data_IF_082875500892
#
_entry.id   IF_082875500892
#
_cell.length_a   1.000
_cell.length_b   1.000
_cell.length_c   1.000
_cell.angle_alpha   90.00
_cell.angle_beta   90.00
_cell.angle_gamma   90.00
#
_symmetry.space_group_name_H-M   'P 1'
#
loop_
_entity.id
_entity.type
_entity.pdbx_description
1 polymer ?
#
# COMPACT_ATOMS: atom_id res chain seq x y z
N UNK A 1 46.06 74.95 -12.27
CA UNK A 1 46.06 73.75 -12.98
C UNK A 1 44.98 73.14 -11.92
N UNK A 2 43.96 72.78 -12.15
CA UNK A 2 42.97 71.99 -11.68
C UNK A 2 42.40 70.71 -12.38
N UNK A 3 42.76 69.92 -11.21
CA UNK A 3 43.05 67.83 -11.75
C UNK A 3 40.46 67.67 -11.79
N UNK A 4 39.79 67.91 -13.11
CA UNK A 4 38.67 67.16 -12.41
C UNK A 4 38.32 65.60 -12.16
N UNK A 5 37.96 65.64 -10.93
CA UNK A 5 37.95 63.93 -10.78
C UNK A 5 36.37 63.71 -11.14
N UNK A 6 36.43 62.87 -12.18
CA UNK A 6 35.02 62.01 -12.81
C UNK A 6 34.87 61.10 -11.57
N UNK A 7 33.61 60.82 -11.27
CA UNK A 7 33.05 60.04 -10.49
C UNK A 7 32.30 59.03 -11.27
N UNK A 8 32.54 57.98 -11.38
CA UNK A 8 31.65 56.87 -12.39
C UNK A 8 30.77 56.26 -11.26
N UNK A 9 29.19 56.45 -11.92
CA UNK A 9 28.32 55.64 -10.77
C UNK A 9 27.91 54.05 -10.99
N UNK A 10 28.06 53.51 -10.69
CA UNK A 10 27.95 52.24 -10.41
C UNK A 10 26.95 51.68 -10.47
N UNK A 11 25.93 51.37 -11.70
CA UNK A 11 24.76 51.06 -11.59
C UNK A 11 24.55 49.92 -10.80
N UNK A 12 24.11 49.31 -9.43
CA UNK A 12 24.04 47.84 -9.32
C UNK A 12 22.84 47.55 -9.83
N UNK A 13 22.55 46.67 -10.49
CA UNK A 13 21.61 45.66 -11.53
C UNK A 13 20.96 44.73 -10.62
N UNK A 14 20.12 45.01 -9.68
CA UNK A 14 19.27 44.01 -8.55
C UNK A 14 18.63 42.82 -9.86
N UNK A 15 19.40 41.79 -10.13
CA UNK A 15 19.02 40.84 -10.73
C UNK A 15 17.67 40.01 -9.32
N UNK A 16 16.31 40.29 -9.77
CA UNK A 16 15.59 39.97 -8.77
C UNK A 16 15.37 38.15 -9.81
N UNK A 17 15.77 37.11 -9.04
CA UNK A 17 15.86 35.86 -9.54
C UNK A 17 14.84 35.29 -9.28
N UNK A 18 13.42 35.46 -10.17
CA UNK A 18 12.33 35.05 -10.17
C UNK A 18 12.90 33.45 -9.81
N UNK A 19 12.68 32.50 -8.76
CA UNK A 19 12.17 31.64 -7.67
C UNK A 19 11.04 30.89 -8.91
N UNK A 20 11.53 30.05 -9.61
CA UNK A 20 10.86 29.30 -10.59
C UNK A 20 9.75 28.55 -9.47
N UNK A 21 9.05 28.44 -9.16
CA UNK A 21 8.55 27.48 -7.83
C UNK A 21 8.48 26.59 -8.82
N UNK A 22 9.13 25.57 -8.70
CA UNK A 22 8.77 24.13 -9.65
C UNK A 22 7.68 23.71 -9.36
N UNK A 23 6.44 23.38 -10.38
CA UNK A 23 5.48 23.19 -10.55
C UNK A 23 5.33 21.62 -9.90
N UNK A 24 4.59 21.40 -8.42
CA UNK A 24 4.95 20.53 -8.00
C UNK A 24 4.38 19.11 -8.69
N UNK A 25 5.00 18.45 -8.81
CA UNK A 25 4.80 16.87 -9.63
C UNK A 25 3.31 16.17 -9.67
N UNK A 26 2.76 17.05 -8.35
CA UNK A 26 1.13 16.44 -8.02
C UNK A 26 0.32 17.85 -8.01
N UNK A 27 -0.19 18.24 -9.12
CA UNK A 27 -1.23 19.51 -8.85
C UNK A 27 -1.99 19.06 -8.34
N UNK A 28 -2.76 19.87 -7.27
CA UNK A 28 -3.95 20.32 -6.84
C UNK A 28 -5.65 20.10 -7.93
N UNK A 29 -5.00 20.72 -8.86
CA UNK A 29 -6.07 20.53 -9.71
C UNK A 29 -6.32 19.55 -10.76
N UNK A 30 -5.51 18.77 -10.81
CA UNK A 30 -5.47 17.33 -11.71
C UNK A 30 -5.95 15.95 -10.41
N UNK A 31 -6.31 15.02 -11.21
CA UNK A 31 -6.99 13.73 -10.60
C UNK A 31 -5.88 13.23 -10.60
N UNK A 32 -5.81 12.32 -9.19
CA UNK A 32 -4.87 11.75 -8.61
C UNK A 32 -4.60 10.29 -9.20
N UNK A 33 -3.23 10.09 -10.13
CA UNK A 33 -3.51 9.25 -10.64
C UNK A 33 -2.41 7.72 -9.82
N UNK A 34 -3.37 6.59 -9.45
CA UNK A 34 -2.51 6.00 -8.59
C UNK A 34 -2.75 3.95 -8.94
N UNK A 35 -2.03 3.69 -8.67
CA UNK A 35 -1.83 1.78 -9.15
C UNK A 35 -1.86 1.03 -7.97
N UNK A 36 -2.75 0.23 -8.46
CA UNK A 36 -3.22 -1.18 -7.78
C UNK A 36 -3.32 -2.14 -8.72
N UNK A 37 -3.45 -3.86 -8.46
CA UNK A 37 -3.84 -5.08 -8.67
C UNK A 37 -5.36 -5.27 -7.84
N UNK A 38 -6.34 -5.09 -9.22
CA UNK A 38 -7.20 -5.65 -8.97
C UNK A 38 -7.74 -6.83 -8.62
N UNK A 39 -6.52 -7.75 -8.07
CA UNK A 39 -7.75 -9.23 -7.93
C UNK A 39 -7.38 -9.43 -6.19
N UNK A 40 -7.09 -8.49 -5.19
CA UNK A 40 -7.12 -8.15 -3.85
C UNK A 40 -8.34 -7.81 -3.04
N UNK A 41 -9.19 -8.68 -3.37
CA UNK A 41 -10.69 -8.73 -2.59
C UNK A 41 -10.33 -8.76 -1.07
N UNK A 42 -11.09 -7.96 -0.27
CA UNK A 42 -12.05 -7.19 -0.85
C UNK A 42 -11.32 -5.61 -0.59
N UNK A 43 -10.19 -5.56 -0.79
CA UNK A 43 -9.16 -3.95 -0.80
C UNK A 43 -9.55 -3.33 -2.34
N UNK A 44 -9.50 -4.18 -3.75
CA UNK A 44 -9.88 -3.84 -4.48
C UNK A 44 -10.16 -5.00 -5.79
N UNK A 45 -11.30 -4.46 -6.19
CA UNK A 45 -11.97 -5.68 -7.43
C UNK A 45 -12.68 -4.88 -8.57
N UNK A 46 -12.81 -5.81 -9.37
CA UNK A 46 -13.42 -4.77 -10.61
C UNK A 46 -15.03 -4.95 -10.54
N UNK A 47 -15.60 -4.31 -9.93
CA UNK A 47 -17.13 -4.37 -9.31
C UNK A 47 -18.20 -3.73 -11.33
N UNK A 48 -19.43 -4.00 -11.34
CA UNK A 48 -20.34 -3.41 -12.38
C UNK A 48 -19.88 -1.84 -13.07
N UNK A 49 -20.20 -1.36 -11.92
CA UNK A 49 -19.94 0.37 -12.14
C UNK A 49 -18.20 0.89 -11.98
N UNK A 50 -16.99 -0.20 -12.09
CA UNK A 50 -15.70 0.10 -11.93
C UNK A 50 -15.42 -0.14 -10.52
N UNK A 51 -13.70 0.27 -10.23
CA UNK A 51 -13.39 -0.43 -9.22
C UNK A 51 -14.56 -0.37 -7.62
N UNK A 52 -14.23 -1.12 -7.45
CA UNK A 52 -15.11 -1.01 -5.65
C UNK A 52 -13.85 -2.20 -4.67
N UNK A 53 -13.98 -1.64 -3.36
CA UNK A 53 -13.38 -2.39 -2.77
C UNK A 53 -13.31 -1.07 -1.31
N UNK A 54 -12.07 -1.48 -0.09
CA UNK A 54 -12.44 -1.00 0.80
C UNK A 54 -11.27 -0.23 0.70
N UNK A 55 -9.97 -0.79 -0.07
CA UNK A 55 -9.06 0.61 -0.55
C UNK A 55 -9.34 1.54 -1.86
N UNK A 56 -10.31 1.26 -2.27
CA UNK A 56 -11.18 2.18 -3.48
C UNK A 56 -11.92 3.25 -2.76
N UNK A 57 -13.08 2.51 -1.61
CA UNK A 57 -13.53 3.84 -0.60
C UNK A 57 -12.17 4.78 -0.04
N UNK A 58 -11.67 4.47 0.43
CA UNK A 58 -10.22 5.16 1.32
C UNK A 58 -9.44 5.97 0.21
N UNK A 59 -9.16 5.31 -0.59
CA UNK A 59 -8.43 6.49 -1.67
C UNK A 59 -9.57 7.49 -2.01
N UNK A 60 -10.34 7.45 -2.66
CA UNK A 60 -11.66 8.37 -3.01
C UNK A 60 -11.97 9.23 -2.05
N UNK A 61 -11.73 8.91 -0.68
CA UNK A 61 -11.69 10.07 0.42
C UNK A 61 -10.27 10.43 0.37
N UNK A 62 -9.58 10.23 0.39
CA UNK A 62 -7.75 10.56 0.71
C UNK A 62 -7.70 11.47 -0.61
N UNK A 63 -7.97 11.50 -1.24
CA UNK A 63 -8.33 12.73 -2.95
C UNK A 63 -9.35 13.57 -2.56
N UNK A 64 -10.64 13.60 -1.86
CA UNK A 64 -11.28 14.50 -1.25
C UNK A 64 -10.75 15.35 -0.63
N UNK A 65 -10.19 14.31 0.33
CA UNK A 65 -9.40 15.87 2.08
C UNK A 65 -7.56 16.01 1.44
N UNK A 66 -7.56 15.35 0.38
CA UNK A 66 -6.32 15.85 -0.02
C UNK A 66 -6.56 17.36 -1.07
N UNK A 67 -7.60 17.83 -1.35
CA UNK A 67 -7.84 18.84 -2.35
C UNK A 67 -7.85 18.72 -3.74
N UNK A 68 -8.45 16.63 -4.36
CA UNK A 68 -7.72 16.61 -5.60
C UNK A 68 -9.72 16.59 -6.06
N UNK A 69 -9.52 16.69 -7.51
CA UNK A 69 -10.99 16.29 -8.10
C UNK A 69 -11.54 15.29 -8.38
N UNK A 70 -10.64 14.11 -8.38
CA UNK A 70 -11.11 12.81 -8.09
C UNK A 70 -9.43 11.61 -8.22
N UNK A 71 -9.78 10.17 -8.35
CA UNK A 71 -8.61 9.40 -8.62
C UNK A 71 -9.02 8.79 -9.58
N UNK A 72 -7.79 8.81 -10.22
CA UNK A 72 -7.45 6.91 -11.64
C UNK A 72 -7.05 6.06 -10.89
N UNK A 73 -7.55 5.27 -10.87
CA UNK A 73 -6.87 3.76 -10.20
C UNK A 73 -6.61 2.58 -11.79
N UNK A 74 -5.10 3.15 -11.62
CA UNK A 74 -4.66 2.04 -13.01
C UNK A 74 -4.16 0.59 -12.57
N UNK A 75 -4.88 -0.17 -12.86
CA UNK A 75 -5.00 -1.72 -13.19
C UNK A 75 -3.72 -2.34 -13.25
N UNK A 76 -2.85 -2.68 -12.52
CA UNK A 76 -1.30 -3.11 -12.94
C UNK A 76 -1.12 -4.59 -11.87
N UNK A 77 -0.69 -5.55 -12.53
CA UNK A 77 -0.07 -6.74 -11.86
C UNK A 77 1.23 -6.25 -10.52
N UNK A 78 0.57 -7.16 -9.54
CA UNK A 78 1.82 -6.54 -8.41
C UNK A 78 3.36 -6.25 -9.36
N UNK A 79 3.42 -7.54 -10.05
CA UNK A 79 5.07 -7.04 -10.22
C UNK A 79 5.57 -6.38 -10.96
N UNK A 80 4.65 -5.83 -11.64
CA UNK A 80 4.53 -4.14 -12.43
C UNK A 80 4.24 -3.25 -11.62
N UNK A 81 3.86 -2.94 -10.43
CA UNK A 81 3.85 -1.84 -9.54
C UNK A 81 4.72 -1.25 -9.44
N UNK A 82 5.61 -1.52 -8.83
CA UNK A 82 6.82 -0.97 -8.43
C UNK A 82 7.33 -0.15 -9.51
N UNK A 83 7.81 -0.98 -11.23
CA UNK A 83 8.21 -0.12 -12.06
C UNK A 83 7.39 1.13 -12.74
N UNK A 84 5.95 0.47 -12.06
CA UNK A 84 5.09 1.91 -13.24
C UNK A 84 5.24 3.47 -11.62
N UNK A 85 5.61 3.04 -10.75
CA UNK A 85 5.87 3.79 -9.57
C UNK A 85 7.12 4.94 -9.74
N UNK A 86 8.30 3.73 -10.27
CA UNK A 86 9.36 4.57 -10.50
C UNK A 86 9.60 5.14 -11.66
N UNK A 87 8.79 4.89 -12.63
CA UNK A 87 8.65 5.79 -14.43
C UNK A 87 7.21 6.49 -13.79
N UNK A 88 6.98 6.79 -13.05
CA UNK A 88 6.24 8.24 -13.16
C UNK A 88 5.00 7.95 -14.17
N UNK A 89 4.70 6.71 -14.18
CA UNK A 89 3.19 6.37 -14.71
C UNK A 89 2.15 6.77 -13.75
N UNK A 90 2.16 6.03 -12.55
CA UNK A 90 1.68 6.59 -11.04
C UNK A 90 2.33 7.41 -10.28
N UNK A 91 1.41 8.09 -9.26
CA UNK A 91 1.80 8.98 -8.49
C UNK A 91 2.18 8.13 -7.00
N UNK A 92 1.78 7.42 -6.63
CA UNK A 92 1.69 6.01 -5.79
C UNK A 92 0.66 5.05 -5.81
N UNK A 93 1.22 4.39 -4.88
CA UNK A 93 0.50 2.44 -4.97
C UNK A 93 -0.93 2.73 -3.99
N UNK A 94 -1.51 2.29 -4.00
CA UNK A 94 -2.61 2.16 -3.39
C UNK A 94 -2.84 0.50 -3.05
N UNK A 95 -2.36 -0.13 -3.99
CA UNK A 95 -2.20 -1.58 -3.11
C UNK A 95 -1.76 -1.84 -1.63
N UNK A 96 -2.56 -3.06 -1.12
CA UNK A 96 -2.16 -3.62 0.61
C UNK A 96 -0.75 -3.76 0.52
N UNK A 97 0.20 -2.58 0.66
CA UNK A 97 1.53 -3.32 0.26
C UNK A 97 2.14 -2.89 1.71
N UNK A 98 2.82 -4.29 2.23
CA UNK A 98 3.62 -4.63 3.55
C UNK A 98 4.55 -3.52 3.76
N UNK A 99 4.69 -3.21 4.75
CA UNK A 99 5.92 -1.76 5.20
C UNK A 99 6.75 -3.17 5.55
N UNK A 100 7.85 -3.50 4.59
CA UNK A 100 9.59 -3.98 5.29
C UNK A 100 10.64 -3.19 5.19
N UNK A 101 11.54 -3.39 5.84
CA UNK A 101 13.14 -2.93 5.82
C UNK A 101 13.48 -2.48 4.54
N UNK A 102 13.37 -4.16 3.69
CA UNK A 102 14.00 -3.92 2.11
C UNK A 102 13.33 -2.89 1.22
N UNK A 103 11.74 -2.87 0.99
CA UNK A 103 11.29 -1.67 0.73
C UNK A 103 11.50 -0.45 0.79
N UNK A 104 11.01 0.00 1.97
CA UNK A 104 11.58 1.19 3.09
C UNK A 104 12.96 1.77 2.64
N UNK A 105 14.32 1.03 1.90
CA UNK A 105 15.52 1.68 1.48
C UNK A 105 15.04 2.43 0.15
N UNK A 106 13.80 1.80 -0.60
CA UNK A 106 13.46 2.34 -2.01
C UNK A 106 12.11 3.13 -2.16
N UNK A 107 11.74 3.49 -1.32
CA UNK A 107 10.51 3.75 -1.02
C UNK A 107 10.18 4.58 0.32
N UNK A 108 9.25 5.64 0.15
CA UNK A 108 8.78 6.38 1.19
C UNK A 108 7.24 5.28 1.64
N UNK A 109 6.82 5.56 2.89
CA UNK A 109 5.64 4.79 3.04
C UNK A 109 4.72 5.96 3.84
N UNK A 110 3.31 6.15 3.84
CA UNK A 110 2.67 6.35 4.90
C UNK A 110 3.03 5.40 6.53
N UNK A 111 2.19 6.80 7.51
CA UNK A 111 2.23 5.53 8.46
C UNK A 111 1.43 4.17 8.55
N UNK A 112 1.22 3.07 9.04
CA UNK A 112 0.64 2.17 9.11
C UNK A 112 -0.69 2.57 9.04
N UNK A 113 -1.53 1.58 8.89
CA UNK A 113 -3.15 2.28 8.43
C UNK A 113 -4.15 1.04 8.38
N UNK A 114 -3.32 -0.36 8.29
CA UNK A 114 -4.32 -1.44 8.65
C UNK A 114 -2.84 -3.00 8.72
N UNK A 115 -3.46 -3.66 10.17
CA UNK A 115 -2.83 -4.99 10.28
C UNK A 115 -3.11 -5.99 9.58
N UNK A 116 -2.26 -6.76 9.24
CA UNK A 116 -1.73 -8.31 8.70
C UNK A 116 -1.26 -9.42 9.23
N UNK A 117 -1.01 -10.60 8.57
CA UNK A 117 -0.37 -11.60 8.42
C UNK A 117 -0.74 -12.68 7.63
N UNK A 118 0.33 -13.71 7.42
CA UNK A 118 0.14 -14.64 6.44
C UNK A 118 -1.56 -15.87 6.58
N UNK A 119 -2.05 -15.68 5.22
CA UNK A 119 -3.31 -16.20 5.59
C UNK A 119 -3.16 -17.57 4.82
N UNK A 120 -3.02 -19.08 5.06
CA UNK A 120 -2.83 -19.98 4.41
C UNK A 120 -4.30 -20.55 3.59
N UNK A 121 -4.42 -20.72 2.25
CA UNK A 121 -6.15 -20.93 1.93
C UNK A 121 -5.37 -22.74 1.20
N UNK A 122 -6.42 -23.36 2.09
CA UNK A 122 -6.58 -24.83 0.93
C UNK A 122 -8.42 -25.19 0.95
N UNK A 123 -8.56 -26.15 0.38
CA UNK A 123 -9.80 -26.64 -0.05
C UNK A 123 -10.77 -26.76 1.32
N UNK A 124 -11.80 -27.11 1.17
CA UNK A 124 -13.04 -27.20 2.46
C UNK A 124 -12.74 -28.38 2.60
N UNK A 125 -12.23 -29.31 1.57
CA UNK A 125 -11.59 -30.79 2.23
C UNK A 125 -11.16 -31.08 2.74
N UNK A 126 -9.82 -30.30 2.72
CA UNK A 126 -8.18 -30.63 3.33
C UNK A 126 -8.41 -29.70 4.58
N UNK A 127 -7.07 -30.29 5.50
CA UNK A 127 -6.76 -29.67 6.61
C UNK A 127 -5.33 -29.30 6.87
N UNK A 128 -5.20 -28.00 7.12
CA UNK A 128 -4.19 -27.30 7.32
C UNK A 128 -3.96 -26.69 9.24
N UNK A 129 -2.94 -27.12 9.74
CA UNK A 129 -3.00 -26.68 11.10
C UNK A 129 -1.70 -26.15 11.22
N UNK A 130 -0.76 -26.07 10.55
CA UNK A 130 0.71 -25.19 11.05
C UNK A 130 1.31 -25.51 9.55
N UNK A 131 2.85 -24.78 9.89
CA UNK A 131 3.84 -25.13 9.05
C UNK A 131 4.31 -26.61 8.55
N UNK A 132 3.96 -27.67 9.47
CA UNK A 132 4.08 -29.07 8.76
C UNK A 132 3.82 -29.72 7.87
N UNK A 133 2.39 -29.23 7.73
CA UNK A 133 1.85 -29.48 6.69
C UNK A 133 1.64 -29.66 5.17
N UNK A 134 2.92 -28.47 5.45
CA UNK A 134 3.91 -28.23 3.73
C UNK A 134 4.76 -29.06 3.63
N UNK A 135 5.15 -29.75 4.05
CA UNK A 135 5.96 -30.49 4.02
C UNK A 135 5.86 -31.71 2.57
N UNK A 136 6.09 -31.33 1.53
CA UNK A 136 6.56 -32.41 0.08
C UNK A 136 4.40 -31.91 -0.78
N UNK A 137 4.11 -30.62 -0.28
CA UNK A 137 3.30 -30.20 -1.10
C UNK A 137 4.02 -28.79 -1.75
N UNK A 138 2.74 -28.25 -2.50
CA UNK A 138 2.97 -27.44 -3.45
C UNK A 138 2.31 -26.44 -3.01
N UNK A 139 2.79 -24.53 -2.84
CA UNK A 139 2.28 -23.64 -2.36
C UNK A 139 1.83 -22.66 -3.47
N UNK A 140 1.11 -22.15 -3.70
CA UNK A 140 0.91 -21.00 -4.68
C UNK A 140 0.70 -19.52 -3.77
N UNK A 141 1.27 -18.57 -4.93
CA UNK A 141 1.58 -17.33 -4.35
C UNK A 141 1.41 -16.75 -5.85
N UNK A 142 1.08 -15.16 -5.16
CA UNK A 142 0.98 -14.02 -6.57
C UNK A 142 2.19 -13.75 -6.44
N UNK A 143 3.11 -13.36 -7.66
CA UNK A 143 4.42 -13.12 -7.77
C UNK A 143 4.91 -11.80 -7.69
N UNK A 144 6.26 -11.82 -6.88
CA UNK A 144 6.65 -10.53 -5.81
C UNK A 144 5.76 -9.91 -4.95
N UNK A 145 4.83 -10.77 -4.55
CA UNK A 145 4.21 -10.06 -3.12
C UNK A 145 4.94 -10.59 -2.00
N UNK A 146 5.13 -9.92 -0.89
CA UNK A 146 5.35 -10.69 0.41
C UNK A 146 5.47 -12.33 0.67
N UNK A 147 3.94 -12.95 0.08
CA UNK A 147 3.55 -14.21 0.63
C UNK A 147 4.72 -14.82 -0.98
N UNK A 148 5.25 -14.49 -1.60
CA UNK A 148 6.66 -14.55 -2.57
C UNK A 148 7.46 -14.94 -1.96
N UNK A 149 8.06 -13.76 -1.38
CA UNK A 149 9.26 -13.30 -0.59
C UNK A 149 9.14 -14.78 0.38
N UNK A 150 8.04 -14.73 1.47
CA UNK A 150 7.89 -15.61 2.57
C UNK A 150 7.81 -17.12 2.17
N UNK A 151 7.15 -17.29 1.14
CA UNK A 151 7.64 -18.81 0.45
C UNK A 151 8.84 -19.14 0.09
N UNK A 152 9.63 -18.30 -0.84
CA UNK A 152 10.45 -18.50 -1.01
C UNK A 152 12.11 -18.65 0.39
N UNK A 153 11.70 -18.01 0.68
CA UNK A 153 12.63 -17.86 2.08
C UNK A 153 12.25 -19.57 2.98
N UNK A 154 11.27 -19.97 2.94
CA UNK A 154 10.64 -20.68 4.35
C UNK A 154 10.62 -22.54 3.08
N UNK A 155 10.98 -22.65 1.83
CA UNK A 155 10.41 -23.30 1.12
C UNK A 155 11.53 -24.68 1.75
N UNK A 156 12.75 -24.12 1.69
CA UNK A 156 13.40 -25.09 2.47
C UNK A 156 13.61 -25.76 3.76
N UNK A 157 12.91 -24.92 4.77
CA UNK A 157 12.81 -25.39 6.40
C UNK A 157 11.59 -25.67 6.54
N UNK A 158 10.58 -25.80 5.30
CA UNK A 158 9.12 -26.60 5.69
C UNK A 158 9.13 -27.64 4.32
N UNK A 159 10.18 -27.96 3.94
CA UNK A 159 10.21 -28.68 2.55
C UNK A 159 8.77 -28.82 1.41
N UNK A 160 8.32 -27.33 1.06
CA UNK A 160 7.59 -27.27 0.04
C UNK A 160 8.05 -26.69 -1.20
N UNK A 161 7.10 -27.22 -2.33
CA UNK A 161 7.84 -25.85 -3.76
C UNK A 161 6.86 -24.98 -3.64
N UNK A 162 7.16 -23.39 -4.57
CA UNK A 162 6.50 -22.49 -4.43
C UNK A 162 6.27 -22.51 -6.12
N UNK A 163 4.75 -22.46 -6.25
CA UNK A 163 4.09 -22.23 -7.64
C UNK A 163 3.64 -20.60 -7.97
N UNK A 164 4.26 -19.80 -8.80
CA UNK A 164 3.90 -18.18 -8.82
C UNK A 164 2.84 -17.80 -10.43
N UNK A 165 1.74 -17.32 -9.82
CA UNK A 165 1.10 -17.09 -10.36
C UNK A 165 0.90 -15.74 -10.36
N UNK A 166 0.07 -14.94 -11.61
CA UNK A 166 0.65 -13.54 -11.87
C UNK A 166 -0.70 -12.56 -10.87
N UNK A 167 -1.97 -13.41 -10.83
CA UNK A 167 -2.87 -12.78 -9.80
C UNK A 167 -3.06 -13.83 -8.78
N UNK A 168 -3.25 -13.48 -7.48
CA UNK A 168 -3.90 -14.51 -6.20
C UNK A 168 -5.32 -15.07 -6.57
N UNK A 169 -6.32 -14.43 -7.56
CA UNK A 169 -7.20 -15.73 -7.70
C UNK A 169 -6.35 -16.48 -8.91
N UNK A 170 -5.54 -16.89 -9.57
CA UNK A 170 -4.91 -17.97 -10.09
C UNK A 170 -4.62 -18.76 -9.03
N UNK A 171 -4.13 -18.24 -8.01
CA UNK A 171 -3.50 -19.14 -7.20
C UNK A 171 -4.28 -19.72 -6.14
N UNK A 172 -5.59 -19.33 -5.72
CA UNK A 172 -6.99 -19.69 -5.25
C UNK A 172 -7.29 -21.13 -6.12
N UNK A 173 -7.42 -20.66 -7.57
CA UNK A 173 -8.02 -21.22 -8.72
C UNK A 173 -6.47 -22.99 -8.37
N UNK A 174 -5.56 -22.94 -8.23
CA UNK A 174 -5.14 -23.56 -8.19
C UNK A 174 -4.75 -24.69 -6.72
N UNK A 175 -5.11 -23.90 -6.57
CA UNK A 175 -5.99 -25.07 -4.96
C UNK A 175 -7.07 -25.62 -5.30
N UNK A 176 -8.03 -25.16 -5.80
CA UNK A 176 -9.35 -25.57 -6.19
C UNK A 176 -8.99 -26.96 -7.29
N UNK A 177 -8.10 -26.55 -8.09
CA UNK A 177 -7.92 -27.90 -9.00
C UNK A 177 -7.18 -28.50 -8.39
N UNK A 178 -6.75 -28.66 -7.46
CA UNK A 178 -5.25 -29.75 -6.86
C UNK A 178 -4.33 -29.51 -7.58
N UNK A 179 -3.62 -28.63 -7.87
CA UNK A 179 -2.56 -28.11 -8.57
C UNK A 179 -1.50 -27.64 -7.12
N UNK A 180 -2.12 -26.88 -6.39
CA UNK A 180 -1.51 -26.30 -5.21
C UNK A 180 -2.23 -27.45 -4.15
N UNK A 181 -1.35 -27.72 -3.30
CA UNK A 181 -2.20 -27.89 -1.60
C UNK A 181 -2.67 -26.60 -1.13
N UNK A 182 -2.04 -25.85 -1.30
CA UNK A 182 -2.40 -23.84 -0.14
C UNK A 182 -2.06 -23.11 -1.56
N UNK A 183 -3.11 -21.90 -1.41
CA UNK A 183 -2.78 -20.84 -1.44
C UNK A 183 -1.97 -19.62 -0.77
N UNK A 184 -1.21 -18.75 -0.63
CA UNK A 184 -1.03 -17.87 0.45
C UNK A 184 -1.31 -16.19 -0.11
N UNK A 185 -1.50 -15.64 1.23
CA UNK A 185 -1.79 -14.18 1.29
C UNK A 185 -1.94 -13.56 2.49
N UNK A 186 -2.58 -12.25 2.46
CA UNK A 186 -2.73 -11.85 3.72
C UNK A 186 -3.65 -12.06 4.71
N UNK A 187 -3.78 -12.29 5.56
CA UNK A 187 -4.97 -13.32 6.10
C UNK A 187 -6.58 -12.01 5.87
N UNK A 188 -6.84 -10.73 5.57
CA UNK A 188 -8.02 -10.32 5.38
C UNK A 188 -8.42 -10.75 3.61
N UNK A 189 -7.31 -10.64 2.81
CA UNK A 189 -7.65 -11.30 1.54
C UNK A 189 -8.08 -12.65 1.74
N UNK A 190 -7.63 -13.89 2.26
CA UNK A 190 -7.54 -15.00 2.38
C UNK A 190 -9.18 -15.45 2.96
N UNK A 191 -9.62 -14.46 4.57
CA UNK A 191 -10.73 -14.48 4.80
C UNK A 191 -11.73 -14.37 4.00
N UNK A 192 -11.68 -12.70 3.22
CA UNK A 192 -12.37 -12.92 2.23
C UNK A 192 -13.00 -13.53 1.20
N UNK A 193 -11.61 -14.19 0.65
CA UNK A 193 -11.62 -14.78 -0.31
C UNK A 193 -12.56 -16.63 -0.30
N UNK A 194 -12.37 -16.91 0.71
CA UNK A 194 -12.82 -17.92 1.66
C UNK A 194 -14.54 -17.98 2.03
N UNK A 195 -14.65 -16.17 2.32
CA UNK A 195 -16.13 -16.27 2.84
C UNK A 195 -17.08 -16.09 1.04
N UNK A 196 -15.98 -16.12 0.31
CA UNK A 196 -17.05 -16.36 -1.45
C UNK A 196 -17.04 -17.53 -2.17
N UNK A 197 -16.42 -18.45 -1.28
CA UNK A 197 -15.98 -19.09 -2.37
C UNK A 197 -16.21 -20.62 -1.52
N UNK A 198 -17.47 -21.42 -1.43
CA UNK A 198 -17.32 -22.31 -0.32
C UNK A 198 -16.35 -24.08 -0.72
N UNK A 199 -15.45 -23.79 -1.80
CA UNK A 199 -14.91 -24.92 -2.50
C UNK A 199 -13.61 -24.22 -1.59
N UNK A 200 -13.27 -23.51 -0.96
CA UNK A 200 -11.78 -23.00 -0.24
C UNK A 200 -12.04 -22.87 1.31
N UNK A 201 -11.09 -22.71 2.46
CA UNK A 201 -11.17 -21.98 3.70
C UNK A 201 -10.03 -22.13 3.75
N UNK A 202 -9.52 -21.24 5.01
CA UNK A 202 -8.60 -20.49 5.62
C UNK A 202 -8.48 -21.73 6.48
N UNK A 203 -7.12 -22.42 6.26
CA UNK A 203 -6.59 -23.98 6.94
C UNK A 203 -5.82 -23.30 8.32
N UNK A 204 -4.77 -22.08 7.94
CA UNK A 204 -4.47 -21.81 8.98
C UNK A 204 -4.15 -20.07 8.88
N UNK A 205 -3.80 -19.80 9.56
CA UNK A 205 -3.72 -18.20 9.75
C UNK A 205 -1.88 -17.72 10.92
N UNK A 206 -1.04 -17.00 10.19
CA UNK A 206 0.41 -16.48 11.15
C UNK A 206 0.17 -15.18 10.77
N UNK A 207 -0.23 -14.75 12.31
CA UNK A 207 -0.19 -13.53 13.13
C UNK A 207 0.97 -12.91 12.97
N UNK A 208 1.77 -12.00 12.45
CA UNK A 208 3.20 -11.90 12.63
C UNK A 208 3.44 -10.20 12.68
N UNK A 209 2.52 -9.38 13.17
CA UNK A 209 3.18 -7.80 12.98
C UNK A 209 2.87 -7.13 11.97
N UNK A 210 2.50 -7.60 11.24
CA UNK A 210 3.02 -6.57 9.40
C UNK A 210 1.61 -5.72 9.55
N UNK A 211 2.02 -4.62 8.68
CA UNK A 211 1.03 -3.48 8.79
C UNK A 211 1.38 -2.80 6.99
N UNK A 212 -0.13 -2.63 6.76
CA UNK A 212 0.15 -1.88 5.17
C UNK A 212 0.36 -0.32 5.10
N UNK A 213 0.82 0.00 3.96
CA UNK A 213 1.40 1.38 3.92
C UNK A 213 1.15 2.04 3.09
N UNK A 214 0.71 3.21 2.51
CA UNK A 214 0.56 3.36 0.71
C UNK A 214 2.22 3.66 0.52
N UNK A 215 2.47 3.58 -0.60
CA UNK A 215 4.10 3.93 -0.85
C UNK A 215 4.84 5.04 -2.20
N UNK A 216 5.27 5.72 -1.66
CA UNK A 216 5.75 6.65 -2.72
C UNK A 216 7.18 6.42 -2.97
N UNK A 217 7.70 7.39 -4.22
CA UNK A 217 9.01 7.60 -4.28
C UNK A 217 9.65 8.58 -3.61
N UNK A 218 11.27 8.60 -2.89
CA UNK A 218 11.87 8.99 -2.33
C UNK A 218 11.81 10.38 -2.02
N UNK A 219 11.66 10.96 -3.59
CA UNK A 219 11.36 12.38 -3.73
C UNK A 219 10.19 13.10 -3.45
N UNK A 220 9.19 12.09 -3.07
CA UNK A 220 7.83 12.57 -2.96
C UNK A 220 7.63 12.46 -1.24
N UNK A 221 8.65 13.21 -0.51
CA UNK A 221 8.04 13.36 0.98
C UNK A 221 6.45 13.83 0.84
N UNK A 222 6.77 15.24 0.66
CA UNK A 222 5.58 16.14 0.90
C UNK A 222 4.64 15.96 0.48
N UNK A 223 4.18 15.06 -0.51
CA UNK A 223 2.81 14.52 -1.04
C UNK A 223 2.33 13.69 -0.43
N UNK A 224 3.80 12.54 0.31
CA UNK A 224 3.60 11.21 0.84
C UNK A 224 2.81 11.79 2.45
N UNK A 225 3.78 13.21 2.82
CA UNK A 225 2.89 14.06 3.98
C UNK A 225 1.04 14.72 3.64
N UNK A 226 1.21 15.30 3.22
CA UNK A 226 -0.34 15.21 2.09
C UNK A 226 -1.45 13.88 2.11
N UNK A 227 -1.08 12.49 1.93
CA UNK A 227 -1.61 11.60 1.69
C UNK A 227 -1.87 10.93 3.18
N UNK A 228 -0.66 10.99 3.64
CA UNK A 228 -0.53 10.61 5.06
C UNK A 228 -1.96 11.69 6.36
N UNK A 229 -1.32 12.64 6.25
CA UNK A 229 -2.44 13.90 6.55
C UNK A 229 -4.26 13.34 6.70
N UNK A 230 -4.37 12.75 5.66
CA UNK A 230 -5.72 12.86 5.14
C UNK A 230 -5.87 11.50 5.77
N UNK A 231 -5.33 9.98 5.94
CA UNK A 231 -4.92 8.97 6.35
C UNK A 231 -5.46 9.45 7.89
N UNK A 232 -4.52 10.06 8.64
CA UNK A 232 -4.84 10.16 10.26
C UNK A 232 -6.16 10.91 10.76
N UNK A 233 -6.53 12.22 9.53
CA UNK A 233 -7.89 12.51 10.02
C UNK A 233 -9.01 11.38 9.85
N UNK A 234 -8.95 10.65 9.04
CA UNK A 234 -9.47 9.49 8.58
C UNK A 234 -9.92 8.77 10.13
N UNK A 235 -8.66 8.36 10.46
CA UNK A 235 -8.68 7.51 11.61
C UNK A 235 -9.15 8.18 12.64
N UNK A 236 -9.13 9.92 13.25
CA UNK A 236 -9.60 10.61 14.13
C UNK A 236 -10.66 10.76 13.95
N UNK A 237 -11.82 10.67 12.95
CA UNK A 237 -12.58 10.66 12.75
C UNK A 237 -13.76 9.76 12.87
N UNK A 238 -13.27 8.53 12.54
CA UNK A 238 -13.51 7.20 12.39
C UNK A 238 -14.17 7.04 11.33
N UNK A 239 -14.13 7.67 10.09
CA UNK A 239 -14.06 7.17 8.48
C UNK A 239 -13.68 6.08 8.43
N UNK A 240 -12.55 5.79 8.87
CA UNK A 240 -11.54 4.56 8.03
C UNK A 240 -12.14 3.65 9.31
N UNK A 241 -12.46 3.44 9.88
CA UNK A 241 -13.21 2.31 10.92
C UNK A 241 -14.52 2.10 10.54
N UNK A 242 -15.41 2.79 10.00
CA UNK A 242 -16.66 2.73 8.91
C UNK A 242 -16.53 2.26 7.77
N UNK A 243 -15.05 2.55 7.23
CA UNK A 243 -14.81 1.59 6.09
C UNK A 243 -14.55 0.03 6.29
N UNK A 244 -14.08 -0.05 7.24
CA UNK A 244 -13.60 -1.53 8.17
C UNK A 244 -14.85 -2.37 8.26
N UNK A 245 -15.59 -1.52 8.91
CA UNK A 245 -17.03 -2.44 9.38
C UNK A 245 -17.61 -2.65 8.00
N UNK A 246 -17.91 -1.47 7.00
CA UNK A 246 -18.60 -1.88 5.89
C UNK A 246 -17.91 -3.31 4.98
N UNK A 247 -16.27 -3.28 5.00
CA UNK A 247 -16.46 -4.41 3.97
C UNK A 247 -15.95 -5.93 4.42
N UNK A 248 -15.18 -5.10 5.68
CA UNK A 248 -15.09 -6.45 6.84
C UNK A 248 -16.19 -6.85 7.56
N UNK A 249 -17.14 -6.81 8.32
CA UNK A 249 -18.81 -6.62 8.83
C UNK A 249 -17.97 -7.05 10.12
N UNK A 250 -17.16 -6.14 10.41
CA UNK A 250 -17.03 -6.15 12.14
C UNK A 250 -16.33 -4.85 12.58
N UNK A 251 -15.77 -4.51 13.65
CA UNK A 251 -15.20 -3.89 14.16
C UNK A 251 -13.83 -4.07 14.12
N UNK A 252 -12.93 -3.09 13.58
CA UNK A 252 -11.17 -3.39 13.64
C UNK A 252 -10.82 -3.75 15.25
N UNK A 253 -9.68 -4.84 15.77
CA UNK A 253 -9.19 -4.31 16.94
C UNK A 253 -9.05 -3.25 17.19
N UNK A 254 -9.66 -2.86 18.89
CA UNK A 254 -9.26 -1.48 19.10
C UNK A 254 -7.18 -0.96 18.98
N UNK A 255 -6.48 -2.32 19.56
CA UNK A 255 -5.03 -1.88 19.10
C UNK A 255 -4.44 -1.79 17.90
N UNK A 256 -5.37 -2.14 16.73
CA UNK A 256 -5.01 -1.65 15.20
C UNK A 256 -4.18 -0.86 15.17
N UNK A 257 -3.60 -1.07 14.34
CA UNK A 257 -3.09 -0.24 13.05
C UNK A 257 -4.27 1.59 12.81
N UNK A 258 -5.18 0.67 12.32
CA UNK A 258 -6.41 1.33 11.92
C UNK A 258 -7.23 2.25 12.78
N UNK A 259 -6.76 2.36 14.29
CA UNK A 259 -7.26 3.35 14.78
C UNK A 259 -6.16 3.89 15.77
N UNK A 260 -4.87 3.42 15.26
CA UNK A 260 -3.92 4.68 15.97
C UNK A 260 -3.11 5.65 14.88
N UNK A 261 -2.55 6.73 15.10
CA UNK A 261 -2.37 7.81 14.54
C UNK A 261 -0.95 7.66 15.85
N UNK A 262 0.31 7.62 14.16
CA UNK A 262 1.60 7.25 14.67
C UNK A 262 2.37 8.82 14.65
N UNK A 263 3.11 9.01 15.49
CA UNK A 263 3.92 10.15 15.63
C UNK A 263 4.68 10.44 14.32
N UNK A 264 5.08 11.70 13.91
CA UNK A 264 5.54 12.25 12.79
C UNK A 264 5.21 11.63 11.81
N UNK A 265 6.24 10.93 10.47
CA UNK A 265 6.21 11.16 8.73
C UNK A 265 6.25 9.71 8.82
N UNK A 266 4.83 8.97 8.19
CA UNK A 266 5.85 7.62 7.63
C UNK A 266 5.67 6.48 8.14
N UNK A 267 6.25 5.33 8.44
CA UNK A 267 6.41 4.46 9.26
C UNK A 267 7.22 3.81 10.07
N UNK A 268 7.31 4.35 11.40
CA UNK A 268 8.14 4.34 12.85
C UNK A 268 9.02 3.08 12.92
N UNK A 269 10.22 2.88 12.90
CA UNK A 269 11.04 2.10 12.92
C UNK A 269 11.58 1.55 11.82
N UNK A 270 11.25 1.75 10.71
CA UNK A 270 11.43 1.84 9.67
C UNK A 270 12.28 3.12 8.61
N UNK A 271 13.36 2.99 7.57
CA UNK A 271 13.83 3.95 6.75
C UNK A 271 13.13 4.79 6.54
N UNK A 272 13.72 6.23 6.33
CA UNK A 272 12.66 7.53 5.79
C UNK A 272 11.86 8.07 6.55
N UNK A 273 11.64 7.16 7.89
CA UNK A 273 10.99 7.92 8.77
C UNK A 273 11.10 9.07 9.90
N UNK A 274 10.35 10.03 9.57
CA UNK A 274 10.44 11.48 9.73
C UNK A 274 9.43 11.44 11.19
N UNK A 275 10.30 11.40 12.26
CA UNK A 275 10.11 11.85 13.82
C UNK A 275 10.02 13.18 13.87
N UNK A 276 9.84 14.32 13.10
CA UNK A 276 9.09 15.94 13.34
C UNK A 276 7.85 16.06 13.53
N UNK A 277 6.76 16.15 14.69
CA UNK A 277 5.92 16.13 15.24
C UNK A 277 5.14 17.01 14.12
N UNK A 278 4.11 16.78 13.96
CA UNK A 278 2.97 18.07 13.35
C UNK A 278 1.50 17.98 13.76
N UNK A 279 1.07 19.13 13.36
CA UNK A 279 -0.81 19.50 13.93
C UNK A 279 -1.40 19.08 12.73
N UNK A 280 -2.14 18.17 13.25
CA UNK A 280 -3.53 17.18 11.91
C UNK A 280 -4.19 18.64 11.77
N UNK A 281 -4.30 19.04 10.71
CA UNK A 281 -5.65 19.84 9.88
C UNK A 281 -6.57 19.44 9.48
N UNK A 282 -7.24 18.56 10.11
CA UNK A 282 -8.89 18.10 9.41
C UNK A 282 -9.71 18.98 9.22
N UNK A 283 -10.33 18.82 7.74
CA UNK A 283 -11.07 19.78 7.50
C UNK A 283 -12.77 19.43 7.14
#
# INVERSE_FOLDING_TARGET
MFAKISIAAVAAVSIAGAAFAQEADHPKAKTMVVGSDFGVAPWMVRGAGGPEGFGVDMIREVAKRAGRPGVEIVDINFSGLFAALFSKRIEFTVNPLNITAERAEKMLYTEPFFATGNGFLVRAADTMKGFEDLKGKQLAVNRGTISDTWATQNAGKYGFEVQRYDTFPDSVQAVITKRAFTALNEIPTAVFAASKNKAIKVGFNDFNGRNFGYAFRLEDAEYRNTVEAAIECMKKDGTLVKMYEKWYGSKPDPASSINTIFPGWGAPGFKNYDATPHELACK
#
